data_IF_752255156192
#
_entry.id   IF_752255156192
#
_cell.length_a   1.000
_cell.length_b   1.000
_cell.length_c   1.000
_cell.angle_alpha   90.00
_cell.angle_beta   90.00
_cell.angle_gamma   90.00
#
_symmetry.space_group_name_H-M   'P 1'
#
loop_
_entity.id
_entity.type
_entity.pdbx_description
1 polymer ?
#
# COMPACT_ATOMS: atom_id res chain seq x y z
N UNK A 1 -11.03 10.35 -2.01
CA UNK A 1 -9.70 10.22 -2.43
C UNK A 1 -8.99 11.87 -2.57
N UNK A 2 -7.87 11.54 -1.22
CA UNK A 2 -7.81 13.32 -1.12
C UNK A 2 -5.87 13.06 -1.26
N UNK A 3 -5.39 13.94 -1.53
CA UNK A 3 -3.92 14.24 -1.25
C UNK A 3 -3.34 15.01 -0.57
N UNK A 4 -2.56 13.92 0.59
CA UNK A 4 -1.80 15.16 1.59
C UNK A 4 -0.62 15.25 1.17
N UNK A 5 0.19 15.02 0.79
CA UNK A 5 1.77 15.39 0.25
C UNK A 5 1.76 14.85 -1.21
N UNK A 6 3.05 14.95 -1.49
CA UNK A 6 3.62 14.18 -3.15
C UNK A 6 4.37 13.02 -3.06
N UNK A 7 5.29 13.05 -3.78
CA UNK A 7 6.47 12.02 -3.73
C UNK A 7 7.58 12.25 -3.74
N UNK A 8 8.64 11.07 -2.53
CA UNK A 8 10.17 11.16 -1.98
C UNK A 8 10.68 11.77 -3.08
N UNK A 9 11.18 11.09 -4.62
CA UNK A 9 11.73 11.75 -5.77
C UNK A 9 11.74 12.96 -6.11
N UNK A 10 10.97 13.37 -5.92
CA UNK A 10 10.26 15.14 -6.43
C UNK A 10 10.72 15.60 -5.20
N UNK A 11 11.10 15.71 -3.72
CA UNK A 11 10.90 16.64 -2.20
C UNK A 11 9.70 16.76 -2.15
N UNK A 12 8.91 16.35 -2.59
CA UNK A 12 7.37 16.55 -2.24
C UNK A 12 6.80 15.89 -1.29
N UNK A 13 7.09 14.68 -1.31
CA UNK A 13 6.54 14.23 0.19
C UNK A 13 7.17 14.73 1.61
N UNK A 14 6.23 14.99 2.80
CA UNK A 14 6.42 16.19 3.69
C UNK A 14 7.03 14.86 4.78
N UNK A 15 8.42 15.43 5.59
CA UNK A 15 9.00 14.93 6.23
C UNK A 15 8.94 14.96 7.46
N UNK A 16 8.80 14.75 8.92
CA UNK A 16 9.33 15.14 9.90
C UNK A 16 11.17 15.85 10.03
N UNK A 17 11.76 14.77 9.66
CA UNK A 17 12.91 15.76 9.36
C UNK A 17 13.48 15.99 7.68
N UNK A 18 14.52 17.40 7.21
CA UNK A 18 15.15 17.50 6.32
C UNK A 18 15.27 16.03 5.29
N UNK A 19 15.50 16.17 4.40
CA UNK A 19 15.67 15.28 3.10
C UNK A 19 17.78 14.85 3.58
N UNK A 20 17.64 14.25 3.04
CA UNK A 20 19.75 13.85 3.16
C UNK A 20 20.48 14.36 2.13
N UNK A 21 19.64 14.73 0.69
CA UNK A 21 20.04 15.82 -0.10
C UNK A 21 19.15 16.80 -0.59
N UNK A 22 19.15 17.67 -0.05
CA UNK A 22 18.09 19.09 0.54
C UNK A 22 18.21 19.93 -0.78
N UNK A 23 16.94 20.17 -1.50
CA UNK A 23 17.44 21.18 -2.58
C UNK A 23 17.41 22.67 -1.92
N UNK A 24 17.40 23.06 -1.11
CA UNK A 24 17.35 24.46 -0.40
C UNK A 24 17.23 23.45 1.54
N UNK A 25 18.34 24.64 2.39
CA UNK A 25 18.16 24.34 3.75
C UNK A 25 16.84 24.38 4.50
N UNK A 26 16.66 23.25 4.98
CA UNK A 26 15.43 22.56 5.76
C UNK A 26 14.48 22.18 4.87
N UNK A 27 15.08 21.33 3.47
CA UNK A 27 13.68 20.99 2.72
C UNK A 27 13.46 20.02 3.43
N UNK A 28 12.13 19.76 3.77
CA UNK A 28 11.61 18.70 4.05
C UNK A 28 10.21 18.10 3.78
N UNK A 29 9.85 18.74 1.94
CA UNK A 29 8.83 18.70 1.27
C UNK A 29 7.57 19.40 1.96
N UNK A 30 6.35 19.13 1.85
CA UNK A 30 5.46 19.96 2.01
C UNK A 30 3.86 19.18 2.07
N UNK A 31 3.45 19.70 2.65
CA UNK A 31 1.92 19.16 2.46
C UNK A 31 0.90 19.89 0.99
N UNK A 32 0.31 19.02 0.91
CA UNK A 32 -0.50 19.71 -0.82
C UNK A 32 -1.34 20.91 -0.39
N UNK A 33 -2.25 20.14 0.74
CA UNK A 33 -3.35 20.96 1.33
C UNK A 33 -3.01 21.27 2.52
N UNK A 34 -3.46 22.31 3.46
CA UNK A 34 -3.16 22.73 5.04
C UNK A 34 -4.02 21.23 5.53
N UNK A 35 -3.23 20.98 6.83
CA UNK A 35 -3.32 20.13 7.67
C UNK A 35 -4.74 20.25 8.29
N UNK A 36 -5.46 21.82 8.49
CA UNK A 36 -6.49 22.04 8.97
C UNK A 36 -7.67 21.69 8.26
N UNK A 37 -7.71 22.10 7.04
CA UNK A 37 -8.34 21.84 5.77
C UNK A 37 -8.64 19.99 5.84
N UNK A 38 -7.65 19.34 5.27
CA UNK A 38 -7.66 17.80 5.29
C UNK A 38 -8.32 17.39 6.91
N UNK A 39 -8.15 17.65 8.15
CA UNK A 39 -9.07 17.44 9.53
C UNK A 39 -10.44 18.22 9.10
N UNK A 40 -10.53 19.09 8.71
CA UNK A 40 -11.82 19.41 8.64
C UNK A 40 -12.88 17.73 7.46
N UNK A 41 -12.58 17.81 6.71
CA UNK A 41 -12.70 17.22 5.14
C UNK A 41 -12.98 15.89 5.89
N UNK A 42 -11.72 14.93 6.81
CA UNK A 42 -11.95 14.07 7.40
C UNK A 42 -13.31 14.00 8.61
N UNK A 43 -13.14 14.93 9.70
CA UNK A 43 -13.99 15.12 10.39
C UNK A 43 -15.79 15.02 9.63
N UNK A 44 -15.75 15.66 8.87
CA UNK A 44 -17.09 15.64 8.18
C UNK A 44 -17.69 14.48 7.48
N UNK A 45 -16.90 13.77 6.91
CA UNK A 45 -16.75 12.35 6.89
C UNK A 45 -16.89 11.45 7.76
N UNK A 46 -16.44 11.47 8.78
CA UNK A 46 -16.42 10.54 9.82
C UNK A 46 -17.63 10.85 10.45
N UNK A 47 -18.47 11.88 10.71
CA UNK A 47 -19.74 12.78 11.42
C UNK A 47 -20.90 11.88 10.50
N UNK A 48 -20.62 11.65 9.35
CA UNK A 48 -21.58 10.98 8.32
C UNK A 48 -21.27 9.56 8.34
N UNK A 49 -20.23 8.74 8.91
CA UNK A 49 -20.26 7.66 8.75
C UNK A 49 -19.61 6.98 7.80
N UNK A 50 -18.87 8.10 6.93
CA UNK A 50 -18.02 7.55 5.84
C UNK A 50 -16.46 7.53 6.36
N UNK A 51 -15.60 7.08 5.35
CA UNK A 51 -14.37 6.23 5.01
C UNK A 51 -13.50 7.33 3.96
N UNK A 52 -12.51 7.72 3.94
CA UNK A 52 -11.43 8.20 3.50
C UNK A 52 -10.16 7.78 2.84
N UNK A 53 -10.15 7.99 1.63
CA UNK A 53 -8.88 7.13 1.07
C UNK A 53 -7.59 8.58 0.65
N UNK A 54 -6.31 8.67 1.72
CA UNK A 54 -5.46 9.60 1.64
C UNK A 54 -4.14 8.98 0.96
N UNK A 55 -3.69 9.86 0.05
CA UNK A 55 -2.14 10.06 -0.34
C UNK A 55 -1.14 10.58 0.58
N UNK A 56 -0.60 9.32 1.19
CA UNK A 56 0.59 9.75 1.75
C UNK A 56 1.85 9.07 1.50
N UNK A 57 2.78 9.72 1.14
CA UNK A 57 4.28 9.00 1.17
C UNK A 57 5.24 8.91 2.41
N UNK A 58 5.34 10.74 2.94
CA UNK A 58 6.26 11.57 3.61
C UNK A 58 5.78 11.17 5.15
N UNK A 59 6.76 10.47 6.06
CA UNK A 59 6.48 10.54 7.52
C UNK A 59 6.08 11.36 8.26
N UNK A 60 5.90 13.29 7.95
CA UNK A 60 5.48 13.83 8.46
C UNK A 60 3.91 14.07 8.20
N UNK A 61 3.43 13.73 6.82
CA UNK A 61 2.25 13.63 6.61
C UNK A 61 1.46 12.29 6.60
N UNK A 62 2.65 11.34 7.19
CA UNK A 62 1.80 9.93 7.14
C UNK A 62 1.07 10.24 9.06
N UNK A 63 1.96 10.58 9.79
CA UNK A 63 1.75 11.39 11.10
C UNK A 63 0.72 12.07 11.55
N UNK A 64 0.43 13.07 10.81
CA UNK A 64 -0.22 14.12 10.93
C UNK A 64 -2.03 13.86 9.91
N UNK A 65 -2.00 12.49 9.26
CA UNK A 65 -3.05 11.90 9.31
C UNK A 65 -3.68 10.94 9.70
N UNK A 66 -2.88 10.64 10.75
CA UNK A 66 -3.35 9.38 12.08
C UNK A 66 -3.70 10.49 12.68
N UNK A 67 -2.44 11.52 13.42
CA UNK A 67 -3.68 12.39 13.98
C UNK A 67 -5.07 12.68 13.66
N UNK A 68 -5.08 12.99 12.99
CA UNK A 68 -6.54 13.31 12.62
C UNK A 68 -7.55 12.35 12.36
N UNK A 69 -7.00 10.83 11.90
CA UNK A 69 -7.87 9.74 12.01
C UNK A 69 -8.22 9.61 13.90
N UNK A 70 -7.27 9.70 14.82
CA UNK A 70 -7.64 9.56 16.44
C UNK A 70 -8.11 10.52 16.98
N UNK A 71 -8.30 11.76 16.48
CA UNK A 71 -9.48 13.11 16.59
C UNK A 71 -10.24 12.10 16.34
N UNK A 72 -10.86 12.12 14.48
CA UNK A 72 -12.07 11.12 14.25
C UNK A 72 -12.32 10.25 14.67
N UNK A 73 -11.68 9.29 15.62
CA UNK A 73 -12.24 8.20 16.11
C UNK A 73 -12.55 8.58 17.55
N UNK A 74 -12.50 9.43 18.26
CA UNK A 74 -12.80 9.80 19.55
C UNK A 74 -13.88 10.44 19.47
N UNK A 75 -14.25 11.41 18.82
CA UNK A 75 -15.40 12.41 18.58
C UNK A 75 -16.36 11.62 17.80
N UNK A 76 -16.53 10.52 16.93
CA UNK A 76 -17.35 10.09 16.12
C UNK A 76 -17.44 8.22 16.11
N UNK A 77 -16.02 7.65 16.65
CA UNK A 77 -15.72 5.84 16.62
C UNK A 77 -15.39 5.68 15.59
N UNK A 78 -14.70 4.28 15.90
CA UNK A 78 -14.47 4.10 14.42
C UNK A 78 -15.12 3.78 13.44
N UNK A 79 -14.80 3.60 12.34
CA UNK A 79 -15.88 3.34 11.03
C UNK A 79 -16.08 1.62 11.02
N UNK A 80 -17.56 1.63 11.55
CA UNK A 80 -18.31 -0.24 11.32
C UNK A 80 -18.24 -0.61 9.99
N UNK A 81 -18.84 -0.24 8.79
CA UNK A 81 -19.11 -0.90 7.60
C UNK A 81 -17.82 -0.48 6.67
N UNK A 82 -16.95 -0.03 6.48
CA UNK A 82 -15.71 0.53 5.79
C UNK A 82 -14.61 1.02 6.58
N UNK A 83 -13.46 0.83 5.76
CA UNK A 83 -12.27 1.38 6.25
C UNK A 83 -11.54 2.78 6.04
N UNK A 84 -10.73 3.50 6.61
CA UNK A 84 -9.99 4.32 6.57
C UNK A 84 -9.04 3.90 5.60
N UNK A 85 -8.32 4.68 4.29
CA UNK A 85 -7.21 3.88 3.80
C UNK A 85 -6.03 4.66 3.46
N UNK A 86 -4.88 4.92 4.30
CA UNK A 86 -3.55 5.16 3.76
C UNK A 86 -2.81 4.65 2.62
N UNK A 87 -2.54 5.70 1.36
CA UNK A 87 -1.88 5.17 0.31
C UNK A 87 -0.74 4.96 -0.02
N UNK A 88 0.01 4.49 -0.73
CA UNK A 88 1.38 4.77 -0.58
C UNK A 88 2.21 4.02 0.87
N UNK A 89 2.28 4.89 1.71
CA UNK A 89 2.84 4.41 3.05
C UNK A 89 4.01 4.24 2.80
N UNK A 90 4.93 4.65 2.34
CA UNK A 90 6.78 4.63 1.82
C UNK A 90 7.59 4.70 2.92
N UNK A 91 7.90 5.88 3.60
CA UNK A 91 7.96 6.63 4.85
C UNK A 91 7.23 6.48 6.22
N UNK A 92 7.51 5.39 7.04
CA UNK A 92 6.65 5.68 8.32
C UNK A 92 7.70 5.85 9.71
N UNK A 93 7.38 6.58 10.62
CA UNK A 93 7.88 6.48 11.99
C UNK A 93 7.42 5.06 12.75
N UNK A 94 8.19 4.62 13.45
CA UNK A 94 8.34 3.69 14.08
C UNK A 94 6.85 3.59 14.99
N UNK A 95 6.84 4.86 15.76
CA UNK A 95 5.40 4.86 16.53
C UNK A 95 3.93 4.68 15.64
N UNK A 96 4.67 5.24 14.79
CA UNK A 96 2.76 5.35 14.06
C UNK A 96 2.43 4.09 13.08
N UNK A 97 3.54 3.05 13.85
CA UNK A 97 2.92 1.87 12.89
C UNK A 97 1.77 1.20 13.26
N UNK A 98 1.97 0.75 14.86
CA UNK A 98 0.85 0.31 15.77
C UNK A 98 -0.68 0.87 16.04
N UNK A 99 -0.25 2.53 15.58
CA UNK A 99 -1.78 3.29 15.32
C UNK A 99 -2.36 3.05 14.05
N UNK A 100 -1.70 2.71 12.90
CA UNK A 100 -2.63 1.67 12.26
C UNK A 100 -3.47 0.62 12.44
N UNK A 101 -3.27 0.16 13.31
CA UNK A 101 -3.59 -1.03 13.48
C UNK A 101 -4.33 -0.91 14.72
N UNK A 102 -4.28 0.18 15.40
CA UNK A 102 -5.43 0.71 16.44
C UNK A 102 -6.60 1.58 16.01
N UNK A 103 -6.75 2.26 14.88
CA UNK A 103 -7.46 3.03 14.34
C UNK A 103 -7.80 2.40 13.00
N UNK A 104 -7.55 0.67 12.88
CA UNK A 104 -8.49 0.09 11.84
C UNK A 104 -7.98 0.63 10.40
N UNK A 105 -6.91 1.35 10.38
CA UNK A 105 -6.26 1.82 8.92
C UNK A 105 -6.03 1.29 8.10
N UNK A 106 -6.23 0.39 6.80
CA UNK A 106 -5.74 -0.26 5.74
C UNK A 106 -4.55 0.29 5.03
N UNK A 107 -3.30 -0.18 4.97
CA UNK A 107 -2.18 0.16 4.56
C UNK A 107 -2.05 -0.50 2.71
N UNK A 108 -2.20 0.75 2.04
CA UNK A 108 -2.49 0.23 0.88
C UNK A 108 -1.57 0.62 0.23
N UNK A 109 -0.38 -0.16 -0.57
CA UNK A 109 0.70 -0.04 -1.20
C UNK A 109 0.99 -0.69 -2.17
N UNK A 110 1.64 -0.14 -2.73
CA UNK A 110 2.37 -1.00 -4.36
C UNK A 110 3.50 -1.51 -4.54
N UNK A 111 3.83 -2.62 -4.67
CA UNK A 111 4.80 -3.08 -4.00
C UNK A 111 6.10 -2.71 -5.22
N UNK A 112 5.62 -2.62 -6.21
CA UNK A 112 6.21 -2.25 -7.45
C UNK A 112 7.10 -0.87 -7.57
N UNK A 113 6.71 0.17 -6.47
CA UNK A 113 6.68 1.23 -6.37
C UNK A 113 8.55 0.77 -5.50
N UNK A 114 8.89 0.57 -5.16
CA UNK A 114 10.11 -0.19 -4.29
C UNK A 114 11.37 -0.60 -5.28
N UNK A 115 11.08 -0.39 -6.54
CA UNK A 115 12.10 -0.47 -7.58
C UNK A 115 11.92 0.45 -8.44
N UNK A 116 11.19 1.15 -8.51
CA UNK A 116 10.81 2.52 -9.25
C UNK A 116 12.39 3.79 -9.70
N UNK A 117 13.26 3.59 -8.50
CA UNK A 117 13.87 4.56 -8.25
C UNK A 117 15.17 3.68 -7.29
N UNK A 118 15.98 3.09 -7.88
CA UNK A 118 16.82 2.29 -7.29
C UNK A 118 17.87 3.21 -6.62
N UNK A 119 18.09 3.04 -4.96
CA UNK A 119 18.79 3.86 -4.26
C UNK A 119 18.50 5.42 -4.21
N UNK A 120 17.52 5.74 -4.09
CA UNK A 120 16.45 6.60 -3.63
C UNK A 120 16.33 6.95 -2.88
N UNK A 121 15.77 5.63 -1.99
CA UNK A 121 15.15 6.15 -0.86
C UNK A 121 16.79 5.78 0.20
N UNK A 122 17.63 5.80 0.14
CA UNK A 122 19.09 6.17 0.79
C UNK A 122 19.43 7.46 0.67
N UNK A 123 19.76 7.33 -0.80
CA UNK A 123 19.73 8.97 -1.29
C UNK A 123 19.15 10.27 -0.37
N UNK A 124 18.06 9.89 -0.62
CA UNK A 124 16.60 10.63 0.00
C UNK A 124 16.43 11.06 0.97
N UNK A 125 16.27 9.99 1.92
CA UNK A 125 16.63 9.55 3.28
C UNK A 125 17.77 8.97 4.32
N UNK A 126 18.66 8.86 3.84
CA UNK A 126 19.40 8.32 4.29
C UNK A 126 19.41 6.82 4.68
N UNK A 127 20.47 5.96 5.42
CA UNK A 127 20.15 4.44 5.75
C UNK A 127 19.71 4.08 6.61
N UNK A 128 19.03 5.35 7.64
CA UNK A 128 18.29 4.83 8.73
C UNK A 128 17.01 5.05 8.55
N UNK A 129 16.61 5.57 7.98
CA UNK A 129 15.22 6.46 7.60
C UNK A 129 14.74 5.10 6.35
N UNK A 130 15.33 4.77 5.45
CA UNK A 130 15.17 3.90 4.13
C UNK A 130 14.51 2.38 4.47
N UNK A 131 15.37 1.89 6.26
CA UNK A 131 15.41 0.42 6.67
C UNK A 131 13.77 0.13 6.67
N UNK A 132 12.71 1.31 7.57
CA UNK A 132 11.88 1.02 7.56
C UNK A 132 10.17 1.55 6.26
N UNK A 133 11.36 1.21 5.19
CA UNK A 133 9.94 1.76 3.62
C UNK A 133 9.38 0.55 3.73
N UNK A 134 7.99 0.63 3.21
CA UNK A 134 7.18 -0.57 2.77
C UNK A 134 7.40 -1.70 3.63
N UNK A 135 7.28 -1.88 5.39
CA UNK A 135 7.24 -2.75 6.20
C UNK A 135 6.35 -3.58 5.96
N UNK A 136 6.12 -4.81 5.08
CA UNK A 136 5.36 -5.57 4.86
C UNK A 136 4.72 -6.68 5.83
N UNK A 137 6.37 -7.51 5.70
CA UNK A 137 6.38 -8.64 6.96
C UNK A 137 6.33 -8.04 8.36
N UNK A 138 6.63 -6.97 8.47
CA UNK A 138 6.27 -5.80 10.13
C UNK A 138 4.70 -5.80 9.99
N UNK A 139 4.07 -5.49 8.59
CA UNK A 139 2.61 -4.73 9.10
C UNK A 139 1.75 -6.05 9.15
N UNK A 140 2.55 -6.93 8.55
CA UNK A 140 1.66 -8.80 8.80
C UNK A 140 2.03 -9.34 10.48
N UNK A 141 2.83 -8.93 10.98
CA UNK A 141 3.46 -9.48 12.12
C UNK A 141 2.40 -8.39 13.44
N UNK A 142 2.71 -7.66 13.07
CA UNK A 142 1.67 -6.25 13.92
C UNK A 142 -0.10 -6.22 13.60
N UNK A 143 -0.43 -7.66 12.66
CA UNK A 143 -2.16 -7.50 12.70
C UNK A 143 -2.46 -6.39 11.84
N UNK A 144 -1.39 -5.53 10.95
CA UNK A 144 -1.76 -4.51 10.32
C UNK A 144 -2.93 -5.30 8.79
N UNK A 145 -3.72 -4.77 8.69
CA UNK A 145 -4.45 -4.86 7.29
C UNK A 145 -4.00 -4.47 6.49
N UNK A 146 -3.33 -4.88 4.91
CA UNK A 146 -2.58 -4.63 4.40
C UNK A 146 -4.24 -4.78 2.65
N UNK A 147 -3.64 -3.71 1.76
CA UNK A 147 -4.34 -3.78 0.23
C UNK A 147 -3.19 -3.44 -0.77
N UNK A 148 -2.84 -4.18 -1.80
CA UNK A 148 -1.65 -3.96 -2.69
C UNK A 148 -2.67 -3.78 -4.22
N UNK A 149 -1.76 -2.63 -4.73
CA UNK A 149 -2.22 -2.47 -6.24
C UNK A 149 -1.31 -1.66 -7.04
N UNK A 150 -1.12 -0.98 -7.84
CA UNK A 150 -0.26 -0.81 -9.22
C UNK A 150 -0.08 0.29 -9.27
N UNK A 151 -1.47 1.61 -8.98
CA UNK A 151 -0.92 2.52 -9.06
C UNK A 151 -1.01 2.67 -10.56
N UNK A 152 -1.83 2.23 -11.37
CA UNK A 152 -1.40 2.44 -12.68
C UNK A 152 -2.27 3.66 -13.01
N UNK A 153 -1.19 4.59 -13.95
CA UNK A 153 0.04 4.25 -15.12
C UNK A 153 1.44 4.02 -14.36
N UNK A 154 1.79 4.59 -12.97
CA UNK A 154 2.69 4.87 -12.53
C UNK A 154 3.59 3.03 -13.04
N UNK A 155 3.22 1.95 -12.59
CA UNK A 155 3.24 0.85 -12.85
C UNK A 155 2.35 -0.17 -13.70
N UNK A 156 2.52 -0.81 -14.55
CA UNK A 156 2.00 -1.57 -15.82
C UNK A 156 0.90 -2.47 -14.36
N UNK A 157 0.04 -2.68 -15.22
CA UNK A 157 -1.55 -3.21 -14.76
C UNK A 157 -1.02 -4.85 -14.78
N UNK A 158 -0.16 -5.43 -14.00
CA UNK A 158 0.40 -6.76 -13.98
C UNK A 158 0.82 -7.28 -12.97
N UNK A 159 -0.58 -8.16 -12.27
CA UNK A 159 -0.36 -8.40 -11.07
C UNK A 159 0.72 -9.34 -10.73
N UNK A 160 0.94 -10.49 -11.57
CA UNK A 160 2.24 -10.95 -11.55
C UNK A 160 3.59 -10.59 -11.03
N UNK A 161 4.00 -8.80 -11.51
CA UNK A 161 4.40 -8.24 -10.88
C UNK A 161 5.00 -7.74 -9.42
N UNK A 162 3.28 -7.26 -9.17
CA UNK A 162 2.56 -6.62 -8.14
C UNK A 162 3.80 -8.08 -6.87
N UNK A 163 3.10 -9.14 -7.07
CA UNK A 163 3.09 -10.51 -6.21
C UNK A 163 4.70 -10.44 -6.16
N UNK A 164 5.36 -10.66 -7.50
CA UNK A 164 6.87 -11.00 -7.07
C UNK A 164 7.57 -10.38 -6.29
N UNK A 165 7.46 -8.49 -6.62
CA UNK A 165 8.30 -7.67 -6.16
C UNK A 165 7.50 -7.76 -4.45
N UNK A 166 6.59 -8.06 -4.16
CA UNK A 166 5.85 -8.68 -2.33
C UNK A 166 7.06 -9.41 -2.09
N UNK A 167 7.07 -10.93 -2.70
CA UNK A 167 7.53 -11.64 -2.65
C UNK A 167 9.33 -11.73 -2.34
N UNK A 168 9.93 -11.29 -3.04
CA UNK A 168 11.40 -10.46 -3.49
C UNK A 168 11.76 -9.91 -3.11
N UNK A 169 11.13 -8.70 -3.30
CA UNK A 169 11.70 -6.81 -3.50
C UNK A 169 12.75 -6.78 -4.08
N UNK A 170 12.52 -7.32 -5.27
CA UNK A 170 13.31 -7.14 -6.54
C UNK A 170 12.25 -6.40 -7.38
N UNK A 171 13.14 -5.95 -8.44
CA UNK A 171 12.37 -5.34 -9.59
C UNK A 171 12.14 -6.48 -10.46
N UNK A 172 10.95 -6.59 -11.61
CA UNK A 172 10.49 -7.68 -12.32
C UNK A 172 11.28 -8.00 -13.18
N UNK A 173 12.02 -7.23 -13.50
CA UNK A 173 12.74 -6.96 -15.20
C UNK A 173 14.18 -7.61 -15.08
N UNK A 174 15.02 -6.64 -14.25
CA UNK A 174 16.25 -6.79 -13.82
C UNK A 174 16.72 -7.91 -12.31
N UNK A 175 15.79 -7.91 -11.78
CA UNK A 175 16.21 -9.21 -10.75
C UNK A 175 16.98 -8.58 -9.68
N UNK A 176 17.18 -6.95 -9.79
CA UNK A 176 17.63 -6.28 -8.81
C UNK A 176 17.16 -5.92 -7.40
N UNK A 177 17.61 -5.60 -6.45
CA UNK A 177 18.59 -6.08 -6.48
C UNK A 177 19.02 -7.57 -5.78
N UNK A 178 20.27 -8.36 -5.98
CA UNK A 178 20.74 -9.57 -5.62
C UNK A 178 19.86 -9.82 -4.17
N UNK A 179 19.01 -10.49 -3.50
CA UNK A 179 18.52 -11.10 -2.64
C UNK A 179 17.30 -9.72 -2.02
N UNK A 180 17.26 -9.25 -3.00
CA UNK A 180 15.81 -7.93 -2.44
C UNK A 180 16.63 -7.26 -1.42
N UNK A 181 15.87 -6.11 -1.61
CA UNK A 181 15.91 -4.58 -0.59
C UNK A 181 15.30 -4.80 0.25
N UNK A 182 15.95 -4.39 1.45
CA UNK A 182 15.37 -4.85 2.68
C UNK A 182 14.35 -6.38 2.95
N UNK A 183 15.33 -7.28 2.65
CA UNK A 183 14.97 -8.79 2.69
C UNK A 183 13.97 -9.22 4.16
N UNK A 184 14.39 -8.59 4.54
CA UNK A 184 13.54 -8.64 6.44
C UNK A 184 12.28 -8.50 6.05
N UNK A 185 11.53 -7.65 5.05
CA UNK A 185 10.31 -7.48 4.84
C UNK A 185 9.81 -7.83 3.89
N UNK A 186 10.23 -8.75 3.27
CA UNK A 186 9.71 -10.06 2.30
C UNK A 186 8.69 -10.60 2.85
N UNK A 187 7.77 -11.00 2.09
CA UNK A 187 6.67 -11.94 2.68
C UNK A 187 6.26 -12.76 1.78
N UNK A 188 5.40 -13.76 2.09
CA UNK A 188 5.10 -15.44 1.67
C UNK A 188 3.56 -14.93 0.58
N UNK A 189 3.83 -15.83 -0.43
CA UNK A 189 3.23 -15.83 -1.92
C UNK A 189 1.70 -15.97 -1.43
N UNK A 190 1.08 -16.31 -0.24
CA UNK A 190 -0.15 -16.45 0.30
C UNK A 190 -0.73 -15.47 0.69
N UNK A 191 0.56 -14.67 1.48
CA UNK A 191 0.00 -13.21 2.44
C UNK A 191 0.31 -11.82 0.66
N UNK A 192 1.20 -12.43 -0.19
CA UNK A 192 1.00 -11.10 -1.29
C UNK A 192 -0.29 -11.15 -2.17
N UNK A 193 -0.43 -12.37 -2.27
CA UNK A 193 -2.69 -12.85 -2.75
C UNK A 193 -3.15 -12.46 -2.12
N UNK A 194 -2.94 -12.40 -0.73
CA UNK A 194 -4.48 -12.27 -0.14
C UNK A 194 -4.87 -10.73 -0.16
N UNK A 195 -3.22 -10.31 0.34
CA UNK A 195 -3.36 -8.57 -0.26
C UNK A 195 -3.66 -7.60 -1.12
N UNK A 196 -3.50 -8.80 -2.52
CA UNK A 196 -3.54 -8.23 -3.72
C UNK A 196 -5.39 -8.48 -3.85
N UNK A 197 -5.91 -9.37 -3.07
CA UNK A 197 -7.42 -9.89 -3.58
C UNK A 197 -8.48 -9.27 -2.49
N UNK A 198 -8.24 -10.49 -1.43
CA UNK A 198 -9.54 -10.22 -0.09
C UNK A 198 -8.83 -9.02 0.38
N UNK A 199 -7.42 -8.53 0.83
CA UNK A 199 -7.18 -6.81 1.80
C UNK A 199 -7.53 -6.17 0.81
N UNK A 200 -8.04 -6.07 -0.73
CA UNK A 200 -7.98 -4.78 -1.90
C UNK A 200 -9.75 -4.73 -1.48
N UNK A 201 -10.61 -6.18 -1.71
CA UNK A 201 -11.55 -6.15 -1.62
C UNK A 201 -11.56 -5.31 -0.23
N UNK A 202 -11.24 -5.27 1.09
CA UNK A 202 -12.25 -4.75 2.77
C UNK A 202 -11.47 -3.55 2.43
N UNK A 203 -10.29 -3.25 1.49
CA UNK A 203 -10.11 -1.90 1.45
C UNK A 203 -10.89 -0.82 0.65
N UNK A 204 -12.05 -1.56 0.03
CA UNK A 204 -12.89 -0.96 -1.13
C UNK A 204 -14.23 -1.09 0.29
N UNK A 205 -14.21 -1.44 1.06
CA UNK A 205 -15.50 -2.31 1.98
C UNK A 205 -16.61 -2.97 1.50
N UNK A 206 -15.74 -4.04 0.19
CA UNK A 206 -16.69 -4.99 -0.57
C UNK A 206 -16.04 -6.60 -0.28
N UNK A 207 -15.59 -6.80 1.03
CA UNK A 207 -14.94 -7.98 1.21
C UNK A 207 -16.23 -8.89 1.74
N UNK A 208 -17.27 -8.72 1.61
CA UNK A 208 -18.46 -9.83 1.65
C UNK A 208 -19.13 -10.09 0.42
N UNK A 209 -18.70 -9.42 -0.54
CA UNK A 209 -19.05 -9.53 -1.87
C UNK A 209 -17.59 -10.30 -2.81
N UNK A 210 -16.67 -9.60 -2.44
CA UNK A 210 -15.10 -9.82 -3.62
C UNK A 210 -14.31 -10.49 -2.73
N UNK A 211 -13.14 -10.77 -3.04
CA UNK A 211 -11.87 -10.92 -2.99
C UNK A 211 -11.44 -12.49 -2.46
N UNK A 212 -12.44 -13.16 -2.32
CA UNK A 212 -12.17 -14.83 -2.05
C UNK A 212 -13.15 -15.46 -2.68
N UNK A 213 -12.73 -16.65 -2.98
CA UNK A 213 -14.00 -17.55 -3.61
C UNK A 213 -14.21 -18.40 -2.55
N UNK A 214 -15.40 -18.12 -1.98
CA UNK A 214 -16.41 -18.42 -1.15
C UNK A 214 -17.88 -18.41 -1.66
N UNK A 215 -18.84 -19.45 -0.89
CA UNK A 215 -20.30 -19.62 -1.17
C UNK A 215 -21.01 -18.02 -0.85
N UNK A 216 -21.47 -17.66 -1.95
CA UNK A 216 -22.13 -16.41 -1.62
C UNK A 216 -21.60 -14.75 -1.74
N UNK A 217 -20.58 -15.34 -2.04
CA UNK A 217 -19.72 -14.12 -2.72
C UNK A 217 -19.80 -14.05 -4.67
N UNK A 218 -19.56 -13.06 -4.98
CA UNK A 218 -19.22 -12.99 -6.75
C UNK A 218 -18.35 -13.86 -7.21
N UNK A 219 -18.84 -14.91 -8.11
CA UNK A 219 -17.78 -15.68 -8.84
C UNK A 219 -16.66 -14.50 -9.67
N UNK A 220 -16.07 -13.81 -9.22
CA UNK A 220 -14.97 -13.30 -10.01
C UNK A 220 -13.34 -14.11 -9.98
N UNK A 221 -12.92 -14.71 -10.91
CA UNK A 221 -12.33 -15.46 -10.71
C UNK A 221 -11.16 -15.68 -11.99
N UNK A 222 -10.03 -15.60 -11.77
CA UNK A 222 -9.03 -16.32 -13.04
C UNK A 222 -8.24 -17.60 -12.98
N UNK A 223 -7.95 -18.51 -14.01
CA UNK A 223 -8.00 -19.53 -14.14
C UNK A 223 -6.50 -19.38 -14.86
N UNK A 224 -5.07 -19.60 -13.86
CA UNK A 224 -4.06 -19.40 -14.22
C UNK A 224 -3.28 -20.89 -14.56
N UNK A 225 -2.11 -20.55 -15.68
CA UNK A 225 -1.48 -21.93 -16.30
C UNK A 225 -0.51 -22.78 -14.81
N UNK A 226 -0.21 -21.82 -14.05
CA UNK A 226 0.42 -22.22 -12.81
C UNK A 226 0.04 -21.93 -11.21
N UNK A 227 0.36 -22.30 -10.36
CA UNK A 227 -0.10 -22.39 -8.64
C UNK A 227 1.18 -21.33 -8.50
N UNK A 228 0.51 -19.87 -8.59
CA UNK A 228 1.32 -18.76 -7.51
C UNK A 228 1.89 -18.83 -6.22
N UNK A 229 1.02 -20.12 -5.59
CA UNK A 229 1.72 -19.92 -4.36
C UNK A 229 2.20 -21.58 -4.28
N UNK A 230 2.99 -21.88 -5.39
CA UNK A 230 4.13 -22.96 -5.35
C UNK A 230 5.11 -23.49 -6.52
N UNK A 231 4.68 -21.92 -7.28
CA UNK A 231 5.60 -21.96 -8.49
C UNK A 231 7.21 -21.00 -7.63
N UNK A 232 8.38 -21.35 -8.46
CA UNK A 232 9.30 -20.56 -8.13
C UNK A 232 9.14 -18.91 -8.13
N UNK A 233 9.62 -18.28 -7.30
CA UNK A 233 9.17 -16.77 -7.77
C UNK A 233 9.93 -16.02 -8.62
N UNK A 234 11.17 -16.54 -9.16
CA UNK A 234 11.71 -16.33 -10.39
C UNK A 234 10.90 -16.85 -11.87
N UNK A 235 10.03 -17.39 -11.86
CA UNK A 235 9.24 -18.07 -13.04
C UNK A 235 7.94 -17.23 -12.24
N UNK A 236 7.31 -16.93 -11.50
CA UNK A 236 5.95 -15.91 -11.33
C UNK A 236 5.49 -15.31 -12.25
N UNK A 237 6.61 -14.40 -13.05
CA UNK A 237 6.33 -13.70 -14.03
C UNK A 237 5.90 -14.37 -15.36
N UNK A 238 6.06 -15.68 -15.52
CA UNK A 238 5.84 -16.50 -16.73
C UNK A 238 4.52 -16.83 -16.27
N UNK A 239 3.93 -16.85 -15.44
CA UNK A 239 2.38 -17.05 -15.47
C UNK A 239 1.55 -16.57 -16.56
N UNK A 240 0.60 -17.85 -16.99
CA UNK A 240 -0.43 -16.41 -17.81
C UNK A 240 -1.85 -17.04 -17.49
N UNK A 241 -3.11 -15.81 -17.38
CA UNK A 241 -4.05 -16.20 -17.02
C UNK A 241 -4.31 -16.74 -18.59
N UNK A 242 -5.27 -18.05 -18.29
CA UNK A 242 -6.02 -19.13 -18.90
C UNK A 242 -7.36 -18.56 -19.00
N UNK A 243 -8.18 -18.10 -18.61
CA UNK A 243 -9.58 -17.64 -18.42
C UNK A 243 -9.74 -16.53 -17.44
N UNK A 244 -10.40 -15.44 -17.14
CA UNK A 244 -11.25 -14.84 -16.35
C UNK A 244 -12.52 -15.01 -16.98
N UNK A 245 -12.86 -14.98 -15.10
CA UNK A 245 -14.46 -15.08 -15.59
C UNK A 245 -14.86 -13.55 -14.05
N UNK A 246 -15.96 -13.26 -14.43
CA UNK A 246 -16.30 -11.87 -13.72
C UNK A 246 -18.33 -12.51 -13.36
N UNK A 247 -18.38 -11.84 -12.39
CA UNK A 247 -19.83 -12.83 -11.82
C UNK A 247 -20.52 -14.03 -12.63
N UNK A 248 -19.09 -14.92 -12.25
CA UNK A 248 -19.56 -16.20 -13.01
C UNK A 248 -19.59 -16.42 -14.97
N UNK A 249 -19.55 -15.22 -15.78
CA UNK A 249 -19.63 -15.04 -17.04
C UNK A 249 -18.10 -15.60 -17.14
N UNK A 250 -17.84 -16.45 -18.38
CA UNK A 250 -16.44 -16.24 -19.27
C UNK A 250 -16.05 -14.33 -19.88
N UNK A 251 -15.10 -14.01 -19.62
CA UNK A 251 -14.97 -12.48 -20.18
C UNK A 251 -13.79 -12.77 -21.17
N UNK A 252 -12.84 -13.49 -20.74
CA UNK A 252 -11.86 -13.77 -21.34
C UNK A 252 -11.34 -15.17 -21.37
N UNK A 253 -10.84 -16.34 -22.58
CA UNK A 253 -10.62 -16.87 -23.09
C UNK A 253 -8.85 -17.06 -23.51
N UNK A 254 -7.54 -18.05 -23.47
CA UNK A 254 -6.76 -18.00 -24.02
C UNK A 254 -6.71 -18.81 -25.44
#
# INVERSE_FOLDING_TARGET
>A
KQFFDGVSSEHTAYLTEPYTNPRFPGDQGRLTVPAERMRKLVLAAAERGHTVRIHVIGDGAIHAALDIFEEAAELYGLPQHCHNTLEHLENLLPEDIDRLRKLNVVASSQPCHITLDPGGPERDLGLERSRIMWPFATYKQRGIRQAFGTDSPITPVTSMNVLYTAITRQDPKSHWPEGGWLPSERIDAATALRNYTLGSAYAAGDEQNLGSLEPGKYADLVVLDQNPLTVDPQELQATKVQATYLAGNLIYER
#
